data_IF_702054880074
#
_entry.id   IF_702054880074
#
_cell.length_a   1.000
_cell.length_b   1.000
_cell.length_c   1.000
_cell.angle_alpha   90.00
_cell.angle_beta   90.00
_cell.angle_gamma   90.00
#
_symmetry.space_group_name_H-M   'P 1'
#
loop_
_entity.id
_entity.type
_entity.pdbx_description
1 polymer ?
#
# COMPACT_ATOMS: atom_id res chain seq x y z
N UNK A 1 -6.01 8.98 -5.99
CA UNK A 1 -5.38 9.40 -4.89
C UNK A 1 -3.88 9.58 -4.98
N UNK A 2 -3.00 10.47 -4.61
CA UNK A 2 -1.62 10.82 -4.90
C UNK A 2 -1.41 10.66 -3.65
N UNK A 3 -0.35 9.76 -2.87
CA UNK A 3 0.43 10.43 -1.56
C UNK A 3 1.89 10.64 -2.26
N UNK A 4 2.25 11.84 -1.55
CA UNK A 4 3.23 12.31 -1.62
C UNK A 4 4.73 11.86 -0.28
N UNK A 5 5.58 11.52 -0.32
CA UNK A 5 6.40 11.20 0.94
C UNK A 5 7.38 12.14 1.19
N UNK A 6 8.01 13.06 0.60
CA UNK A 6 9.17 14.37 0.67
C UNK A 6 7.98 15.27 0.34
N UNK A 7 7.17 15.36 -0.71
CA UNK A 7 6.63 16.86 -0.44
C UNK A 7 5.33 16.98 0.41
N UNK A 8 4.81 17.66 0.77
CA UNK A 8 3.35 18.65 1.65
C UNK A 8 3.03 19.40 0.42
N UNK A 9 2.22 19.21 0.15
CA UNK A 9 1.24 19.69 -1.22
C UNK A 9 0.17 20.26 -1.28
N UNK A 10 -0.31 21.08 -1.46
CA UNK A 10 -2.08 21.03 -2.01
C UNK A 10 -2.85 20.06 -2.78
N UNK A 11 -3.53 19.46 -2.49
CA UNK A 11 -4.36 18.64 -3.37
C UNK A 11 -3.74 17.12 -2.72
N UNK A 12 -2.67 16.97 -2.68
CA UNK A 12 -1.82 15.46 -2.45
C UNK A 12 -1.79 15.15 -0.57
N UNK A 13 -1.95 13.86 -0.63
CA UNK A 13 -1.59 13.31 0.89
C UNK A 13 0.28 13.26 1.17
N UNK A 14 -0.15 13.79 1.91
CA UNK A 14 1.55 13.79 2.66
C UNK A 14 1.81 12.34 3.64
N UNK A 15 2.76 11.56 3.08
CA UNK A 15 3.43 10.31 3.98
C UNK A 15 3.97 9.47 3.36
N UNK A 16 4.12 8.30 3.58
CA UNK A 16 4.31 7.18 2.93
C UNK A 16 3.27 6.32 3.23
N UNK A 17 3.02 5.50 2.25
CA UNK A 17 2.24 4.06 2.22
C UNK A 17 2.38 2.68 3.00
N UNK A 18 2.48 2.88 4.33
CA UNK A 18 1.99 2.23 5.20
C UNK A 18 1.19 1.39 5.55
N UNK A 19 1.11 0.60 6.97
CA UNK A 19 0.23 -0.14 7.15
C UNK A 19 -0.98 0.68 8.06
N UNK A 20 -0.93 1.93 8.21
CA UNK A 20 -1.88 2.42 9.41
C UNK A 20 -2.48 3.57 8.02
N UNK A 21 -1.58 3.75 6.85
CA UNK A 21 -2.27 4.69 5.63
C UNK A 21 -3.15 3.48 5.00
N UNK A 22 -2.83 2.23 4.89
CA UNK A 22 -3.80 0.60 4.22
C UNK A 22 -4.92 0.95 5.19
N UNK A 23 -4.93 1.04 6.49
CA UNK A 23 -6.30 0.53 7.31
C UNK A 23 -7.12 1.69 7.23
N UNK A 24 -6.49 2.65 7.13
CA UNK A 24 -7.27 3.99 7.38
C UNK A 24 -8.03 4.44 5.64
N UNK A 25 -7.63 3.65 4.47
CA UNK A 25 -8.20 4.20 3.25
C UNK A 25 -8.95 2.73 2.43
N UNK A 26 -8.50 1.41 3.35
CA UNK A 26 -8.70 -0.14 2.46
C UNK A 26 -9.67 0.05 3.31
N UNK A 27 -11.40 -0.82 3.13
CA UNK A 27 -12.56 -0.83 4.26
C UNK A 27 -12.33 -2.87 3.98
N UNK A 28 -12.06 -3.29 2.55
CA UNK A 28 -11.86 -4.50 2.06
C UNK A 28 -10.67 -5.41 1.73
N UNK A 29 -10.22 -5.94 2.56
CA UNK A 29 -8.74 -6.43 1.97
C UNK A 29 -9.40 -7.76 1.45
N UNK A 30 -10.64 -8.15 1.07
CA UNK A 30 -10.38 -9.40 0.37
C UNK A 30 -10.68 -9.40 -1.21
N UNK A 31 -9.88 -8.18 -2.04
CA UNK A 31 -9.72 -7.59 -2.96
C UNK A 31 -8.40 -7.95 -3.56
N UNK A 32 -8.22 -7.98 -4.62
CA UNK A 32 -6.84 -7.42 -5.37
C UNK A 32 -5.54 -7.08 -5.55
N UNK A 33 -4.50 -6.72 -4.79
CA UNK A 33 -3.95 -5.32 -4.83
C UNK A 33 -2.43 -5.65 -5.54
N UNK A 34 -2.66 -4.42 -6.37
CA UNK A 34 -1.02 -4.58 -7.16
C UNK A 34 -0.16 -3.56 -6.71
N UNK A 35 0.61 -3.96 -6.37
CA UNK A 35 2.14 -3.41 -5.77
C UNK A 35 3.12 -3.57 -6.64
N UNK A 36 3.99 -2.27 -7.44
CA UNK A 36 5.03 -2.29 -7.88
C UNK A 36 5.89 -1.06 -7.50
N UNK A 37 7.41 -1.29 -7.25
CA UNK A 37 8.01 -0.64 -6.99
C UNK A 37 9.58 -1.65 -6.72
N UNK A 38 10.16 -0.61 -6.06
CA UNK A 38 11.81 -0.90 -5.46
C UNK A 38 11.30 -2.22 -4.29
N UNK A 39 12.16 -3.25 -4.59
CA UNK A 39 11.97 -4.55 -3.72
C UNK A 39 11.04 -4.32 -1.95
N UNK A 40 12.13 -3.14 -1.66
CA UNK A 40 11.96 -2.71 0.01
C UNK A 40 10.48 -2.53 0.19
N UNK A 41 9.96 -1.95 -0.65
CA UNK A 41 8.51 -1.16 -0.75
C UNK A 41 7.62 -2.28 -1.09
N UNK A 42 7.88 -2.82 -1.77
CA UNK A 42 6.55 -3.96 -2.38
C UNK A 42 7.09 -5.06 -0.81
N UNK A 43 7.77 -5.57 -0.31
CA UNK A 43 7.78 -6.12 0.58
C UNK A 43 7.36 -5.62 1.81
N UNK A 44 7.72 -4.38 2.35
CA UNK A 44 6.96 -3.84 3.34
C UNK A 44 5.77 -3.45 2.86
N UNK A 45 5.06 -3.30 1.90
CA UNK A 45 3.39 -3.22 1.89
C UNK A 45 2.64 -4.00 1.76
N UNK A 46 3.66 -5.31 1.14
CA UNK A 46 2.49 -6.73 1.27
C UNK A 46 2.79 -7.30 2.59
N UNK A 47 3.44 -7.28 3.45
CA UNK A 47 3.67 -7.55 5.00
C UNK A 47 2.63 -6.86 5.10
N UNK A 48 2.35 -5.66 5.54
CA UNK A 48 1.17 -4.68 6.02
C UNK A 48 -0.14 -5.25 5.48
N UNK A 49 -0.41 -5.18 4.21
CA UNK A 49 -1.51 -5.59 3.69
C UNK A 49 -2.03 -7.21 4.23
N UNK A 50 -1.20 -8.21 4.15
CA UNK A 50 -1.62 -9.49 4.65
C UNK A 50 -1.49 -9.51 6.27
N UNK A 51 -1.06 -8.70 7.23
CA UNK A 51 -1.33 -8.46 8.56
C UNK A 51 -2.62 -7.81 8.33
N UNK A 52 -2.83 -6.99 7.87
CA UNK A 52 -4.46 -6.56 7.96
C UNK A 52 -5.59 -7.31 7.11
N UNK A 53 -5.48 -8.81 7.13
CA UNK A 53 -6.21 -9.49 6.42
C UNK A 53 -6.24 -9.70 4.93
N UNK A 54 -5.10 -9.23 3.65
CA UNK A 54 -5.27 -9.60 2.67
C UNK A 54 -4.82 -10.98 2.17
N UNK A 55 -5.36 -11.82 1.12
CA UNK A 55 -5.03 -13.10 1.07
C UNK A 55 -3.90 -12.99 -0.09
N UNK A 56 -2.25 -14.06 0.18
CA UNK A 56 -1.46 -13.70 -0.58
C UNK A 56 -2.03 -14.03 -2.09
N UNK A 57 -2.99 -14.47 -2.52
CA UNK A 57 -3.36 -14.63 -3.64
C UNK A 57 -4.17 -13.54 -4.65
N UNK A 58 -3.97 -12.64 -3.69
CA UNK A 58 -4.55 -11.17 -4.36
C UNK A 58 -3.21 -10.16 -4.08
N UNK A 59 -1.92 -10.47 -3.85
CA UNK A 59 -0.85 -9.95 -4.47
C UNK A 59 -0.20 -10.37 -5.71
N UNK A 60 -0.45 -9.45 -6.42
CA UNK A 60 -0.12 -9.47 -7.77
C UNK A 60 1.20 -9.08 -8.02
N UNK A 61 2.50 -9.79 -8.06
CA UNK A 61 3.81 -9.05 -8.31
C UNK A 61 4.74 -9.55 -9.43
N UNK A 62 4.73 -7.82 -10.06
CA UNK A 62 5.43 -7.48 -11.11
C UNK A 62 6.71 -7.36 -11.34
N UNK A 63 7.58 -8.79 -12.19
CA UNK A 63 9.41 -8.50 -11.83
C UNK A 63 9.79 -7.85 -13.35
#
# INVERSE_FOLDING_TARGET
>A
MYVLSDENKDGFEHGRIDKGFLKKHISDFNQHFYVCGPDEMVESINEALKDLGAEADGLVFEE
#
